data_IF_860304438763
#
_entry.id   IF_860304438763
#
_cell.length_a   1.000
_cell.length_b   1.000
_cell.length_c   1.000
_cell.angle_alpha   90.00
_cell.angle_beta   90.00
_cell.angle_gamma   90.00
#
_symmetry.space_group_name_H-M   'P 1'
#
loop_
_entity.id
_entity.type
_entity.pdbx_description
1 polymer ?
#
# COMPACT_ATOMS: atom_id res chain seq x y z
N UNK A 1 -11.83 8.17 -10.99
CA UNK A 1 -12.21 6.98 -11.19
C UNK A 1 -10.99 6.92 -12.69
N UNK A 2 -10.00 6.44 -12.48
CA UNK A 2 -8.78 6.32 -13.40
C UNK A 2 -8.71 4.66 -13.46
N UNK A 3 -9.25 4.00 -14.13
CA UNK A 3 -9.37 2.62 -13.83
C UNK A 3 -7.71 2.39 -14.64
N UNK A 4 -6.75 1.96 -13.62
CA UNK A 4 -5.05 2.00 -13.87
C UNK A 4 -5.41 0.59 -14.23
N UNK A 5 -4.73 0.05 -15.94
CA UNK A 5 -5.13 -1.34 -15.88
C UNK A 5 -4.60 -2.23 -14.79
N UNK A 6 -4.55 -2.92 -14.41
CA UNK A 6 -3.69 -4.18 -14.09
C UNK A 6 -2.45 -4.28 -14.74
N UNK A 7 -1.12 -3.98 -14.46
CA UNK A 7 -0.24 -3.92 -15.27
C UNK A 7 0.28 -5.28 -14.72
N UNK A 8 -0.06 -5.77 -16.15
CA UNK A 8 0.95 -7.05 -16.52
C UNK A 8 2.59 -6.85 -16.49
N UNK A 9 3.09 -6.49 -15.07
CA UNK A 9 4.47 -6.93 -14.99
C UNK A 9 4.81 -8.11 -15.94
N UNK A 10 5.11 -7.53 -17.08
CA UNK A 10 5.78 -8.34 -18.60
C UNK A 10 7.22 -7.92 -17.47
N UNK A 11 7.98 -8.86 -16.83
CA UNK A 11 9.36 -9.07 -17.02
C UNK A 11 10.18 -9.46 -18.06
N UNK A 12 10.22 -8.37 -19.25
CA UNK A 12 10.90 -8.25 -20.31
C UNK A 12 12.26 -9.37 -20.06
N UNK A 13 11.88 -10.59 -19.92
CA UNK A 13 13.49 -11.94 -20.02
C UNK A 13 14.15 -11.04 -20.72
N UNK A 14 15.55 -10.43 -20.51
CA UNK A 14 16.70 -10.57 -20.82
C UNK A 14 17.39 -11.98 -21.53
N UNK A 15 16.93 -12.45 -23.00
CA UNK A 15 17.50 -13.61 -23.69
C UNK A 15 18.81 -14.31 -22.92
N UNK A 16 18.92 -14.57 -21.31
CA UNK A 16 20.03 -14.82 -21.05
C UNK A 16 20.59 -16.00 -21.28
N UNK A 17 20.95 -16.08 -22.20
CA UNK A 17 21.34 -17.72 -22.48
C UNK A 17 22.50 -18.22 -21.52
N UNK A 18 22.76 -19.30 -20.57
CA UNK A 18 23.00 -19.39 -19.90
C UNK A 18 24.57 -19.59 -20.02
N UNK A 19 25.34 -18.55 -19.85
CA UNK A 19 26.93 -18.60 -19.78
C UNK A 19 27.30 -19.98 -19.60
N UNK A 20 28.15 -20.54 -20.62
CA UNK A 20 28.94 -21.49 -19.88
C UNK A 20 29.86 -21.45 -18.63
N UNK A 21 29.37 -22.13 -17.84
CA UNK A 21 30.28 -22.95 -16.51
C UNK A 21 31.27 -22.44 -16.41
N UNK A 22 31.67 -20.92 -16.00
CA UNK A 22 33.03 -20.23 -16.07
C UNK A 22 32.57 -19.49 -14.64
N UNK A 23 33.72 -19.41 -13.75
CA UNK A 23 33.76 -18.45 -12.31
C UNK A 23 32.99 -17.43 -12.99
N UNK A 24 32.21 -16.63 -12.30
CA UNK A 24 31.46 -15.49 -12.16
C UNK A 24 30.52 -15.04 -13.50
N UNK A 25 30.68 -16.23 -14.16
CA UNK A 25 29.87 -16.24 -15.46
C UNK A 25 28.45 -15.51 -15.54
N UNK A 26 27.46 -15.25 -14.60
CA UNK A 26 26.15 -14.75 -14.05
C UNK A 26 26.49 -13.68 -14.12
N UNK A 27 27.30 -12.95 -12.97
CA UNK A 27 27.27 -12.59 -11.75
C UNK A 27 26.39 -11.23 -11.97
N UNK A 28 26.12 -10.56 -13.62
CA UNK A 28 25.66 -9.43 -13.86
C UNK A 28 24.25 -9.70 -14.17
N UNK A 29 23.95 -10.90 -14.56
CA UNK A 29 22.78 -11.08 -14.37
C UNK A 29 22.24 -11.31 -13.01
N UNK A 30 22.89 -12.01 -12.00
CA UNK A 30 22.37 -11.82 -10.82
C UNK A 30 21.97 -9.92 -10.14
N UNK A 31 23.30 -9.53 -10.28
CA UNK A 31 23.14 -8.14 -10.06
C UNK A 31 22.11 -7.49 -10.50
N UNK A 32 21.22 -7.82 -11.32
CA UNK A 32 20.11 -7.50 -12.17
C UNK A 32 19.04 -7.88 -11.45
N UNK A 33 18.94 -9.03 -11.45
CA UNK A 33 17.93 -10.01 -10.45
C UNK A 33 17.72 -9.14 -8.91
N UNK A 34 19.05 -8.69 -8.27
CA UNK A 34 19.06 -8.44 -7.03
C UNK A 34 18.19 -7.21 -6.58
N UNK A 35 18.07 -6.08 -7.84
CA UNK A 35 17.86 -4.82 -7.77
C UNK A 35 16.28 -5.34 -7.50
N UNK A 36 15.64 -6.00 -8.11
CA UNK A 36 14.30 -6.60 -7.63
C UNK A 36 13.93 -7.12 -6.38
N UNK A 37 14.96 -8.36 -5.98
CA UNK A 37 15.12 -7.96 -4.34
C UNK A 37 15.01 -7.13 -3.83
N UNK A 38 16.01 -6.78 -3.69
CA UNK A 38 15.90 -4.79 -3.19
C UNK A 38 15.03 -4.28 -2.79
N UNK A 39 14.04 -4.47 -4.25
CA UNK A 39 12.74 -3.90 -4.25
C UNK A 39 11.55 -4.04 -3.12
N UNK A 40 12.09 -5.54 -3.23
CA UNK A 40 10.78 -6.71 -2.34
C UNK A 40 11.47 -6.24 -0.53
N UNK A 41 12.57 -6.12 0.03
CA UNK A 41 13.08 -5.42 1.00
C UNK A 41 12.14 -4.72 1.22
N UNK A 42 12.42 -2.99 0.55
CA UNK A 42 11.66 -2.11 1.00
C UNK A 42 9.80 -1.58 0.33
N UNK A 43 9.76 -2.91 0.00
CA UNK A 43 7.71 -2.58 -0.32
C UNK A 43 7.24 -2.02 1.10
N UNK A 44 7.47 -2.53 2.31
CA UNK A 44 6.63 -1.67 3.34
C UNK A 44 7.26 -0.32 3.84
N UNK A 45 8.22 0.40 2.61
CA UNK A 45 8.51 1.77 2.93
C UNK A 45 7.65 2.40 1.93
N UNK A 46 6.84 2.04 0.98
CA UNK A 46 5.85 3.07 -0.05
C UNK A 46 5.60 3.96 0.70
N UNK A 47 5.99 5.36 0.27
CA UNK A 47 5.41 6.27 1.40
C UNK A 47 4.22 6.30 1.05
N UNK A 48 3.29 6.09 1.99
CA UNK A 48 2.05 6.53 2.56
C UNK A 48 2.08 7.47 3.57
N UNK A 49 2.45 8.63 3.54
CA UNK A 49 2.00 9.61 4.13
C UNK A 49 1.08 10.99 4.09
N UNK A 50 -0.06 10.68 3.50
CA UNK A 50 -1.16 11.45 3.70
C UNK A 50 -1.40 11.74 5.03
N UNK A 51 -0.97 12.56 5.96
CA UNK A 51 -1.65 12.78 7.49
C UNK A 51 -3.25 12.58 7.55
N UNK A 52 -3.45 11.58 8.17
CA UNK A 52 -4.81 11.93 8.57
C UNK A 52 -6.04 13.37 8.35
N UNK A 53 -6.92 13.66 8.12
CA UNK A 53 -7.40 15.07 7.70
C UNK A 53 -7.39 15.16 9.29
N UNK A 54 -6.32 16.53 9.52
CA UNK A 54 -6.87 17.49 10.53
C UNK A 54 -7.83 18.65 10.59
N UNK A 55 -8.52 18.34 9.45
CA UNK A 55 -9.60 19.26 9.68
C UNK A 55 -11.02 19.50 10.44
N UNK A 56 -11.12 18.48 11.35
CA UNK A 56 -11.83 17.93 12.77
C UNK A 56 -12.63 19.49 13.27
N UNK A 57 -11.46 20.46 13.53
CA UNK A 57 -12.06 21.53 13.77
C UNK A 57 -12.13 23.02 13.22
N UNK A 58 -12.16 22.67 12.01
CA UNK A 58 -12.85 23.85 11.05
C UNK A 58 -13.96 23.59 10.69
N UNK A 59 -14.20 22.11 10.40
CA UNK A 59 -15.85 21.44 9.99
C UNK A 59 -16.32 21.37 11.76
N UNK A 60 -15.89 21.44 12.63
CA UNK A 60 -16.41 21.74 13.54
C UNK A 60 -17.30 23.07 14.12
N UNK A 61 -16.34 23.72 13.93
CA UNK A 61 -16.22 25.56 13.47
C UNK A 61 -17.74 25.96 12.93
N UNK A 62 -17.98 25.07 11.98
CA UNK A 62 -18.68 25.48 10.65
C UNK A 62 -19.97 24.99 10.96
N UNK A 63 -19.67 23.78 11.95
CA UNK A 63 -20.97 23.07 12.19
C UNK A 63 -21.81 24.07 13.64
N UNK A 64 -20.75 24.44 14.35
CA UNK A 64 -21.02 25.46 15.24
C UNK A 64 -21.93 27.01 15.03
N UNK A 65 -21.26 27.04 13.77
CA UNK A 65 -22.06 28.59 12.98
C UNK A 65 -23.17 28.23 12.26
N UNK A 66 -22.79 27.38 12.09
CA UNK A 66 -24.52 27.02 10.89
C UNK A 66 -25.79 26.45 12.41
N UNK A 67 -25.39 25.97 13.49
CA UNK A 67 -26.53 25.76 14.48
C UNK A 67 -27.09 27.09 14.85
N UNK A 68 -25.95 28.30 15.04
CA UNK A 68 -26.50 29.33 15.19
C UNK A 68 -26.95 30.75 14.40
N UNK A 69 -27.13 30.49 12.87
CA UNK A 69 -27.05 31.18 12.03
C UNK A 69 -28.51 30.52 11.76
N UNK A 70 -28.66 29.28 11.72
CA UNK A 70 -30.17 28.66 11.40
C UNK A 70 -31.57 29.23 11.73
N UNK A 71 -32.63 28.59 11.30
CA UNK A 71 -33.88 29.04 11.39
C UNK A 71 -34.19 28.83 13.02
N UNK A 72 -35.13 29.40 13.69
CA UNK A 72 -35.51 29.14 14.96
C UNK A 72 -35.94 27.73 15.35
N UNK A 73 -36.76 26.99 14.34
CA UNK A 73 -37.20 26.13 13.79
C UNK A 73 -35.92 24.99 14.15
N UNK A 74 -35.20 25.28 13.37
CA UNK A 74 -33.74 24.28 13.26
C UNK A 74 -33.05 24.60 14.86
N UNK A 75 -32.59 25.52 14.94
CA UNK A 75 -31.89 25.69 16.30
C UNK A 75 -32.84 24.82 17.74
N UNK A 76 -34.32 25.40 17.86
CA UNK A 76 -34.88 24.71 18.71
C UNK A 76 -35.13 23.25 18.55
N UNK A 77 -35.47 22.59 17.37
CA UNK A 77 -35.59 20.71 17.69
C UNK A 77 -35.11 20.51 16.47
N UNK A 78 -34.04 20.90 15.22
CA UNK A 78 -33.54 20.56 14.08
C UNK A 78 -34.65 20.48 12.82
N UNK A 79 -35.70 21.46 12.98
CA UNK A 79 -36.98 21.03 11.80
C UNK A 79 -37.69 19.68 12.56
N UNK A 80 -37.80 19.50 13.68
CA UNK A 80 -38.39 18.12 13.63
C UNK A 80 -37.59 16.52 13.29
N UNK A 81 -36.34 16.73 13.08
CA UNK A 81 -35.60 15.85 12.64
C UNK A 81 -35.12 14.95 13.71
N UNK A 82 -35.36 15.22 15.37
CA UNK A 82 -34.84 14.55 16.46
C UNK A 82 -35.86 13.30 16.63
N UNK A 83 -36.19 12.29 15.76
CA UNK A 83 -36.92 10.99 16.08
C UNK A 83 -36.37 9.71 16.25
N UNK A 84 -36.71 9.01 16.99
CA UNK A 84 -36.33 7.57 16.86
C UNK A 84 -36.64 6.76 15.63
N UNK A 85 -36.06 6.15 15.35
CA UNK A 85 -37.01 5.07 13.90
C UNK A 85 -38.36 4.82 14.14
N UNK A 86 -38.91 4.66 15.09
CA UNK A 86 -40.53 4.81 15.14
C UNK A 86 -40.98 5.73 15.13
N UNK A 87 -40.42 7.39 14.68
CA UNK A 87 -40.91 8.55 14.66
C UNK A 87 -41.66 9.30 15.83
N UNK A 88 -41.05 8.71 17.03
CA UNK A 88 -41.38 9.55 17.72
C UNK A 88 -40.16 10.57 18.28
N UNK A 89 -40.33 11.25 19.40
CA UNK A 89 -39.50 12.19 19.95
C UNK A 89 -38.55 11.23 20.34
N UNK A 90 -37.41 11.25 20.07
CA UNK A 90 -35.97 10.53 20.55
C UNK A 90 -35.62 11.68 21.70
N UNK A 91 -36.22 11.38 22.87
CA UNK A 91 -35.32 12.12 24.43
C UNK A 91 -33.72 12.17 24.79
N UNK A 92 -33.11 11.35 24.04
CA UNK A 92 -31.68 11.78 24.25
C UNK A 92 -31.13 12.23 23.25
N UNK A 93 -31.40 12.50 21.98
CA UNK A 93 -31.19 13.26 20.92
C UNK A 93 -31.29 14.67 21.10
N UNK A 94 -32.54 14.33 21.42
CA UNK A 94 -32.65 16.04 22.21
C UNK A 94 -32.27 16.76 23.37
N UNK A 95 -31.93 15.82 24.35
CA UNK A 95 -30.82 15.99 25.30
C UNK A 95 -29.70 16.68 24.58
N UNK A 96 -29.10 15.63 24.31
CA UNK A 96 -27.66 16.01 23.70
C UNK A 96 -27.69 17.17 22.55
N UNK A 97 -28.49 17.94 22.11
CA UNK A 97 -29.00 18.56 21.49
C UNK A 97 -28.89 19.65 21.96
N UNK A 98 -29.69 20.26 22.94
CA UNK A 98 -30.09 20.62 24.03
C UNK A 98 -28.36 21.33 24.94
N UNK A 99 -27.79 20.35 25.23
CA UNK A 99 -26.39 20.63 25.42
C UNK A 99 -25.54 20.82 24.67
N UNK A 100 -25.42 20.59 23.25
CA UNK A 100 -24.34 21.29 22.66
C UNK A 100 -24.66 22.81 22.83
N UNK A 101 -25.80 23.06 22.71
CA UNK A 101 -26.15 24.64 22.06
C UNK A 101 -25.76 25.15 23.55
N UNK A 102 -26.01 24.57 24.90
CA UNK A 102 -25.34 25.31 26.30
C UNK A 102 -24.33 25.58 26.18
N UNK A 103 -23.44 24.46 25.43
CA UNK A 103 -21.87 24.29 25.59
C UNK A 103 -21.12 25.84 24.71
N UNK A 104 -22.02 25.62 23.57
CA UNK A 104 -21.37 26.85 22.58
C UNK A 104 -21.77 27.78 23.40
N UNK A 105 -22.30 28.24 24.08
CA UNK A 105 -22.69 29.55 24.85
C UNK A 105 -21.54 29.74 25.72
N UNK A 106 -21.22 28.58 26.46
CA UNK A 106 -19.93 28.91 27.25
C UNK A 106 -18.25 29.20 26.34
N UNK A 107 -18.40 28.93 25.11
CA UNK A 107 -17.63 29.42 24.49
C UNK A 107 -17.15 30.67 24.21
N UNK A 108 -15.46 31.14 24.76
CA UNK A 108 -15.38 32.41 24.66
C UNK A 108 -13.92 32.77 24.43
N UNK A 109 -13.78 34.01 23.66
CA UNK A 109 -12.37 34.41 23.24
C UNK A 109 -12.18 35.79 23.84
N UNK A 110 -11.00 36.21 24.92
CA UNK A 110 -11.17 37.33 25.40
C UNK A 110 -12.25 38.09 25.88
N UNK A 111 -12.88 36.79 26.67
CA UNK A 111 -14.26 37.14 27.42
C UNK A 111 -15.36 37.63 26.50
N UNK A 112 -15.38 37.54 25.26
CA UNK A 112 -16.39 38.08 24.38
C UNK A 112 -16.58 36.32 23.65
N UNK A 113 -18.28 36.09 23.86
CA UNK A 113 -18.62 35.00 23.18
C UNK A 113 -18.42 34.70 21.85
N UNK A 114 -17.78 33.52 21.59
CA UNK A 114 -17.89 33.17 20.10
C UNK A 114 -18.46 32.88 18.90
N UNK A 115 -19.69 32.01 20.07
CA UNK A 115 -21.03 31.60 19.05
C UNK A 115 -21.91 32.46 19.81
N UNK A 116 -22.49 33.57 19.99
CA UNK A 116 -23.34 34.32 19.96
C UNK A 116 -24.00 33.80 18.94
N UNK A 117 -25.72 33.65 19.38
CA UNK A 117 -26.90 33.55 18.57
C UNK A 117 -27.20 35.05 17.95
N UNK A 118 -27.10 35.57 16.73
CA UNK A 118 -27.98 36.92 16.44
C UNK A 118 -29.50 36.67 16.22
N UNK A 119 -29.67 37.57 16.58
CA UNK A 119 -31.20 38.08 16.42
C UNK A 119 -31.92 37.48 14.79
N UNK A 120 -33.17 37.16 14.79
CA UNK A 120 -34.00 36.80 13.31
C UNK A 120 -33.82 37.96 12.51
N UNK A 121 -32.86 37.97 11.12
CA UNK A 121 -32.79 39.26 10.46
C UNK A 121 -32.56 38.29 8.93
N UNK A 122 -32.42 38.86 7.95
CA UNK A 122 -32.16 38.62 6.11
C UNK A 122 -30.62 38.16 6.85
N UNK A 123 -30.03 39.54 7.44
CA UNK A 123 -28.83 38.89 7.49
C UNK A 123 -28.23 37.17 7.81
N UNK A 124 -28.98 37.29 8.87
CA UNK A 124 -28.64 35.70 9.77
C UNK A 124 -28.79 35.02 8.75
N UNK A 125 -29.79 34.95 8.09
CA UNK A 125 -30.25 33.67 6.52
C UNK A 125 -29.36 33.78 5.61
N UNK A 126 -29.08 34.84 5.00
CA UNK A 126 -27.82 34.95 4.61
C UNK A 126 -26.47 34.49 4.65
N UNK A 127 -26.07 34.72 6.01
CA UNK A 127 -24.87 34.12 6.89
C UNK A 127 -25.13 32.55 6.70
N UNK A 128 -26.46 32.11 7.23
CA UNK A 128 -26.46 31.09 7.24
C UNK A 128 -26.08 30.18 5.61
N UNK A 129 -26.93 30.78 4.62
CA UNK A 129 -26.94 29.83 3.63
C UNK A 129 -25.29 29.80 2.85
N UNK A 130 -24.49 31.04 3.41
CA UNK A 130 -23.14 30.40 2.80
C UNK A 130 -22.38 29.87 3.80
N UNK A 131 -22.63 29.78 5.15
CA UNK A 131 -22.04 28.78 6.21
C UNK A 131 -22.38 27.24 5.46
N UNK A 132 -23.45 27.40 5.26
CA UNK A 132 -24.28 26.06 5.16
C UNK A 132 -23.56 25.09 3.31
N UNK A 133 -23.63 26.05 2.65
CA UNK A 133 -22.50 26.01 1.24
C UNK A 133 -20.89 25.35 1.52
N UNK A 134 -20.42 26.29 2.74
CA UNK A 134 -19.02 26.12 3.14
C UNK A 134 -18.54 24.62 3.89
N UNK A 135 -19.77 24.61 4.43
CA UNK A 135 -20.29 22.88 5.21
C UNK A 135 -19.99 21.76 4.47
N UNK A 136 -20.86 22.21 3.31
CA UNK A 136 -21.56 21.15 2.76
C UNK A 136 -20.33 20.47 1.68
N UNK A 137 -19.47 22.08 1.11
CA UNK A 137 -17.93 22.04 0.23
C UNK A 137 -17.13 20.91 1.26
N UNK A 138 -16.99 21.74 3.07
CA UNK A 138 -15.62 21.03 4.00
C UNK A 138 -16.30 19.43 3.37
N UNK A 139 -17.50 19.17 3.95
CA UNK A 139 -17.82 17.90 4.11
C UNK A 139 -17.33 16.65 3.11
N UNK A 140 -17.87 17.68 1.82
CA UNK A 140 -17.29 16.55 0.63
C UNK A 140 -15.73 17.03 0.24
N UNK A 141 -15.22 17.67 0.71
CA UNK A 141 -13.80 17.28 0.84
C UNK A 141 -12.95 16.72 2.06
N UNK A 142 -13.45 16.42 2.99
CA UNK A 142 -13.62 15.34 4.26
C UNK A 142 -13.43 14.43 3.60
N UNK A 143 -14.44 14.00 2.83
CA UNK A 143 -14.80 12.95 2.17
C UNK A 143 -13.85 12.13 0.94
N UNK A 144 -13.69 13.20 0.11
CA UNK A 144 -12.67 12.92 -0.60
C UNK A 144 -10.68 12.28 -0.30
N UNK A 145 -11.06 13.01 0.53
CA UNK A 145 -9.50 13.29 1.34
C UNK A 145 -9.56 11.50 1.86
N UNK A 146 -10.56 11.00 3.24
CA UNK A 146 -10.57 9.89 3.08
C UNK A 146 -10.72 8.73 2.48
N UNK A 147 -11.09 8.67 1.37
CA UNK A 147 -11.46 8.14 -0.05
C UNK A 147 -10.18 7.84 -0.86
N UNK A 148 -9.62 9.41 -0.94
CA UNK A 148 -7.82 9.45 -1.61
C UNK A 148 -7.04 8.24 -0.76
N UNK A 149 -7.05 8.69 0.56
CA UNK A 149 -6.49 7.78 1.72
C UNK A 149 -6.45 6.42 1.77
N UNK A 150 -7.56 5.88 1.54
CA UNK A 150 -8.10 4.31 1.26
C UNK A 150 -7.68 3.86 -0.07
N UNK A 151 -7.84 5.07 -1.50
CA UNK A 151 -7.33 4.51 -2.36
C UNK A 151 -5.75 3.99 -2.59
N UNK A 152 -4.93 5.03 -1.65
CA UNK A 152 -3.55 5.06 -1.62
C UNK A 152 -3.32 3.69 -0.79
N UNK A 153 -3.79 3.16 0.02
CA UNK A 153 -3.80 2.18 0.80
C UNK A 153 -3.79 0.83 0.04
N UNK A 154 -4.69 0.65 -0.62
CA UNK A 154 -4.99 -0.21 -1.76
C UNK A 154 -4.34 -0.75 -2.60
N UNK A 155 -3.64 0.75 -2.87
CA UNK A 155 -2.32 0.44 -4.81
C UNK A 155 -1.42 0.33 -3.40
N UNK A 156 -0.68 0.70 -2.40
CA UNK A 156 0.41 0.23 -1.82
C UNK A 156 0.45 -1.19 -1.66
N UNK A 157 -0.96 -1.57 -0.93
CA UNK A 157 -0.89 -2.77 -0.92
C UNK A 157 -1.07 -4.11 -2.23
N UNK A 158 -1.27 -3.68 -3.23
CA UNK A 158 -1.02 -4.14 -4.86
C UNK A 158 -0.01 -3.97 -4.80
N UNK A 159 0.60 -3.10 -5.02
CA UNK A 159 2.15 -2.94 -5.29
C UNK A 159 3.39 -4.02 -4.60
N UNK A 160 3.02 -3.90 -3.24
CA UNK A 160 3.62 -4.78 -2.69
C UNK A 160 3.35 -6.14 -2.85
N UNK A 161 2.43 -6.92 -3.34
CA UNK A 161 1.72 -7.82 -3.57
C UNK A 161 2.67 -7.92 -5.06
N UNK A 162 2.53 -7.10 -5.68
CA UNK A 162 3.33 -7.42 -7.02
C UNK A 162 4.83 -7.39 -7.16
N UNK A 163 4.77 -6.97 -5.98
CA UNK A 163 6.48 -6.81 -6.14
C UNK A 163 6.76 -8.23 -5.47
N UNK A 164 6.05 -8.55 -4.66
CA UNK A 164 6.38 -10.42 -3.98
C UNK A 164 5.88 -10.93 -4.89
N UNK A 165 5.04 -11.22 -5.62
CA UNK A 165 4.62 -12.22 -7.25
C UNK A 165 5.49 -12.12 -8.26
N UNK A 166 6.05 -10.82 -8.46
CA UNK A 166 7.36 -11.10 -9.06
C UNK A 166 8.57 -11.91 -8.93
N UNK A 167 8.82 -11.70 -7.44
CA UNK A 167 9.67 -12.22 -7.12
C UNK A 167 9.90 -13.89 -6.67
N UNK A 168 8.56 -14.37 -5.99
CA UNK A 168 8.30 -15.71 -5.95
C UNK A 168 7.33 -16.34 -6.63
N UNK A 169 6.47 -15.67 -7.82
CA UNK A 169 5.28 -16.37 -8.62
C UNK A 169 4.60 -16.14 -7.82
N UNK A 170 3.48 -17.49 -8.25
CA UNK A 170 2.27 -17.27 -7.17
C UNK A 170 2.00 -17.66 -5.61
N UNK A 171 3.52 -18.09 -5.04
CA UNK A 171 4.06 -18.43 -3.98
C UNK A 171 3.26 -17.36 -3.06
N UNK A 172 2.63 -17.35 -2.02
CA UNK A 172 1.95 -17.01 -0.86
C UNK A 172 2.89 -16.27 -0.17
N UNK A 173 4.87 -16.52 -0.03
CA UNK A 173 5.88 -16.09 0.60
C UNK A 173 7.34 -16.40 0.01
N UNK A 174 8.44 -16.28 0.82
CA UNK A 174 9.71 -17.02 0.17
C UNK A 174 9.72 -18.22 -0.33
N UNK A 175 10.82 -18.78 -0.79
CA UNK A 175 11.76 -20.04 -1.01
C UNK A 175 11.72 -20.40 0.42
N UNK A 176 11.35 -21.31 0.22
CA UNK A 176 12.27 -22.31 1.45
C UNK A 176 11.99 -24.05 1.21
N UNK A 177 12.20 -24.96 2.83
CA UNK A 177 12.54 -25.66 2.50
C UNK A 177 11.08 -26.31 1.56
N UNK A 178 9.80 -26.13 2.43
CA UNK A 178 8.86 -26.86 2.31
C UNK A 178 7.93 -26.26 0.59
N UNK A 179 8.15 -25.47 0.21
CA UNK A 179 7.96 -24.50 -1.09
C UNK A 179 8.50 -24.73 -1.99
N UNK A 180 9.43 -25.52 -2.03
CA UNK A 180 10.53 -25.49 -3.07
C UNK A 180 11.02 -26.89 -3.43
N UNK A 181 10.08 -28.06 -3.42
CA UNK A 181 10.32 -29.30 -3.02
C UNK A 181 10.38 -29.70 -4.43
N UNK A 182 11.26 -30.94 -4.93
CA UNK A 182 11.07 -31.33 -5.84
C UNK A 182 12.25 -31.69 -7.18
N UNK A 183 12.10 -31.61 -9.05
CA UNK A 183 12.80 -31.89 -9.70
C UNK A 183 13.42 -30.45 -10.24
N UNK A 184 14.28 -29.67 -9.64
CA UNK A 184 15.10 -28.80 -10.30
C UNK A 184 15.36 -28.52 -11.32
N UNK A 185 15.53 -29.79 -12.37
CA UNK A 185 15.83 -30.00 -13.46
C UNK A 185 14.82 -29.54 -14.37
N UNK A 186 13.47 -29.78 -13.89
CA UNK A 186 11.59 -29.47 -14.79
C UNK A 186 11.83 -28.11 -14.13
N UNK A 187 12.40 -27.22 -13.21
CA UNK A 187 12.25 -25.82 -12.57
C UNK A 187 12.66 -25.02 -13.54
N UNK A 188 13.94 -25.10 -13.92
CA UNK A 188 15.78 -24.64 -14.07
C UNK A 188 15.09 -24.49 -16.04
N UNK A 189 14.39 -25.13 -16.22
CA UNK A 189 13.83 -24.86 -18.40
C UNK A 189 13.40 -23.93 -18.64
N UNK A 190 13.70 -23.33 -19.72
CA UNK A 190 12.42 -22.39 -20.44
C UNK A 190 10.79 -23.31 -20.95
N UNK A 191 11.15 -24.34 -21.41
CA UNK A 191 9.61 -25.46 -21.11
C UNK A 191 9.27 -25.58 -20.35
N UNK A 192 9.45 -25.08 -18.67
CA UNK A 192 8.87 -25.60 -17.44
C UNK A 192 7.44 -25.17 -17.12
N UNK A 193 6.47 -25.96 -17.30
CA UNK A 193 5.04 -25.86 -16.67
C UNK A 193 5.02 -25.84 -15.49
N UNK A 194 5.87 -25.52 -14.62
CA UNK A 194 5.93 -25.71 -13.32
C UNK A 194 5.18 -23.83 -12.75
N UNK A 195 4.41 -24.06 -11.47
CA UNK A 195 3.98 -22.17 -11.48
C UNK A 195 4.98 -21.33 -11.76
N UNK A 196 5.42 -21.44 -10.51
CA UNK A 196 7.23 -20.69 -9.90
C UNK A 196 8.21 -21.96 -11.29
N UNK A 197 8.75 -20.96 -12.02
CA UNK A 197 9.93 -21.68 -13.07
C UNK A 197 10.85 -20.42 -13.31
N UNK A 198 11.71 -20.09 -13.99
CA UNK A 198 12.73 -19.48 -14.37
C UNK A 198 11.75 -18.43 -15.34
N UNK A 199 10.84 -18.45 -16.07
CA UNK A 199 10.62 -16.89 -16.17
C UNK A 199 9.16 -16.62 -15.71
N UNK A 200 8.44 -16.94 -14.40
CA UNK A 200 7.95 -16.66 -13.45
C UNK A 200 7.91 -16.13 -12.00
N UNK A 201 9.42 -16.42 -11.75
CA UNK A 201 9.82 -16.32 -10.51
C UNK A 201 11.40 -15.68 -10.11
N UNK A 202 11.70 -14.55 -10.12
CA UNK A 202 12.87 -14.16 -10.08
C UNK A 202 13.89 -14.72 -9.08
N UNK A 203 13.44 -15.17 -7.91
CA UNK A 203 14.24 -15.63 -6.68
C UNK A 203 14.50 -17.19 -7.27
N UNK A 204 13.91 -18.08 -8.44
CA UNK A 204 14.27 -19.12 -9.04
C UNK A 204 14.45 -18.72 -10.32
N UNK A 205 15.33 -18.02 -10.88
CA UNK A 205 15.58 -17.62 -12.13
C UNK A 205 16.91 -17.27 -11.23
N UNK A 206 17.17 -16.85 -10.51
CA UNK A 206 18.45 -16.07 -9.78
C UNK A 206 18.87 -17.65 -9.40
N UNK A 207 18.33 -18.35 -8.58
CA UNK A 207 18.23 -20.20 -8.11
C UNK A 207 19.41 -20.93 -9.49
N UNK A 208 18.81 -20.92 -10.27
CA UNK A 208 18.71 -21.52 -11.44
C UNK A 208 20.40 -20.99 -12.58
N UNK A 209 20.53 -20.12 -12.18
CA UNK A 209 21.46 -18.82 -12.50
C UNK A 209 22.75 -19.36 -11.83
N UNK A 210 22.25 -19.03 -10.81
CA UNK A 210 23.65 -18.95 -9.87
C UNK A 210 23.99 -20.28 -9.44
N UNK A 211 23.22 -21.44 -9.31
CA UNK A 211 23.58 -23.04 -8.92
C UNK A 211 24.24 -23.39 -10.69
N UNK A 212 25.27 -24.23 -10.83
CA UNK A 212 25.80 -25.44 -11.52
C UNK A 212 24.88 -26.94 -11.62
N UNK A 213 25.20 -27.52 -12.28
CA UNK A 213 24.70 -28.63 -12.53
C UNK A 213 25.58 -29.44 -12.68
N UNK A 214 26.54 -29.35 -13.03
CA UNK A 214 28.13 -30.19 -13.65
C UNK A 214 29.24 -29.82 -13.16
N UNK A 215 29.99 -29.14 -12.13
CA UNK A 215 30.67 -28.70 -11.49
C UNK A 215 30.42 -27.47 -10.40
N UNK A 216 31.22 -27.74 -9.03
CA UNK A 216 30.82 -26.66 -7.74
C UNK A 216 31.88 -25.96 -8.23
N UNK A 217 31.27 -25.03 -9.10
CA UNK A 217 32.14 -23.46 -9.87
C UNK A 217 30.62 -22.75 -9.25
N UNK A 218 31.81 -21.58 -8.47
CA UNK A 218 30.78 -20.04 -8.17
C UNK A 218 30.35 -19.35 -10.09
N UNK A 219 28.90 -19.60 -9.91
CA UNK A 219 28.62 -18.80 -11.39
C UNK A 219 28.33 -17.36 -10.77
N UNK A 220 27.95 -17.21 -9.61
CA UNK A 220 27.75 -15.90 -9.17
C UNK A 220 28.11 -15.02 -8.13
N UNK A 221 29.69 -15.69 -8.14
CA UNK A 221 30.24 -15.52 -6.90
C UNK A 221 31.26 -16.08 -5.89
N UNK A 222 32.20 -15.59 -5.50
CA UNK A 222 33.02 -16.74 -4.87
C UNK A 222 32.51 -17.23 -3.73
N UNK A 223 30.72 -17.88 -3.06
CA UNK A 223 31.03 -18.18 -2.60
C UNK A 223 29.47 -19.26 -2.55
N UNK A 224 28.87 -18.94 -4.01
CA UNK A 224 27.73 -19.90 -4.81
C UNK A 224 28.45 -20.65 -5.19
N UNK A 225 28.44 -21.99 -4.63
CA UNK A 225 29.11 -23.25 -5.06
C UNK A 225 28.22 -23.98 -4.87
N UNK A 226 26.65 -24.03 -4.40
CA UNK A 226 26.01 -25.43 -4.27
C UNK A 226 25.52 -25.45 -6.07
N UNK A 227 25.87 -26.42 -5.61
CA UNK A 227 25.15 -27.98 -6.84
C UNK A 227 24.04 -28.53 -6.50
N UNK A 228 22.94 -28.67 -7.72
CA UNK A 228 21.87 -29.43 -7.62
C UNK A 228 21.63 -30.19 -8.88
N UNK A 229 21.74 -31.53 -8.14
CA UNK A 229 20.58 -32.32 -8.92
C UNK A 229 19.56 -32.78 -9.48
N UNK A 230 19.65 -33.47 -10.89
CA UNK A 230 17.84 -32.88 -11.33
C UNK A 230 17.46 -33.75 -10.91
N UNK A 231 17.43 -34.70 -10.09
CA UNK A 231 16.28 -35.38 -8.71
C UNK A 231 17.03 -35.42 -7.58
N UNK A 232 17.42 -33.81 -7.19
CA UNK A 232 18.39 -34.17 -6.08
C UNK A 232 17.35 -33.23 -4.83
N UNK A 233 16.37 -32.28 -5.32
CA UNK A 233 15.97 -31.47 -3.81
C UNK A 233 14.53 -31.84 -3.65
N UNK A 234 14.63 -33.43 -3.28
CA UNK A 234 12.94 -33.75 -2.87
C UNK A 234 12.44 -33.43 -1.47
N UNK A 235 13.49 -33.12 -0.82
CA UNK A 235 13.69 -32.75 0.53
C UNK A 235 13.65 -30.95 0.88
N UNK A 236 14.17 -30.66 -0.04
CA UNK A 236 13.91 -29.01 -0.51
C UNK A 236 15.37 -27.97 0.13
N UNK A 237 16.49 -28.74 0.91
CA UNK A 237 17.71 -28.70 1.34
C UNK A 237 18.41 -27.87 0.44
N UNK A 238 18.51 -28.20 -0.69
CA UNK A 238 19.33 -27.25 -1.43
C UNK A 238 19.09 -25.71 -1.65
N UNK A 239 17.83 -25.56 -1.58
CA UNK A 239 17.14 -23.97 -1.66
C UNK A 239 16.75 -23.65 -0.31
N UNK A 240 16.87 -24.45 0.61
CA UNK A 240 16.92 -23.68 2.17
C UNK A 240 18.02 -23.35 2.12
N UNK A 241 19.27 -23.76 1.64
CA UNK A 241 20.88 -23.40 1.31
C UNK A 241 21.38 -22.84 0.72
N UNK A 242 20.68 -22.44 -0.30
CA UNK A 242 20.99 -21.32 -1.56
C UNK A 242 20.40 -20.24 -1.53
N UNK A 243 19.18 -19.98 -1.22
CA UNK A 243 18.29 -18.84 -1.03
C UNK A 243 18.79 -17.87 -0.34
N UNK A 244 18.77 -18.16 0.94
CA UNK A 244 19.64 -17.39 1.62
C UNK A 244 21.29 -16.70 1.18
N UNK A 245 21.88 -17.55 1.02
CA UNK A 245 22.80 -16.79 0.21
C UNK A 245 22.84 -15.83 -0.76
N UNK A 246 22.43 -16.30 -1.62
CA UNK A 246 21.85 -14.96 -2.90
C UNK A 246 21.01 -14.28 -1.73
N UNK A 247 20.36 -14.13 -1.39
CA UNK A 247 19.61 -12.74 -0.38
C UNK A 247 21.19 -12.15 0.19
N UNK A 248 21.75 -12.75 0.61
CA UNK A 248 23.17 -12.06 1.51
C UNK A 248 24.16 -11.67 0.46
N UNK A 249 23.85 -12.00 -0.74
CA UNK A 249 24.75 -11.52 -1.60
C UNK A 249 24.55 -10.05 -2.44
N UNK A 250 22.83 -9.99 -2.78
CA UNK A 250 22.12 -8.54 -2.98
C UNK A 250 21.98 -7.81 -2.05
N UNK A 251 22.07 -8.33 -0.66
CA UNK A 251 21.94 -7.16 0.46
C UNK A 251 23.49 -6.56 0.81
N UNK A 252 24.31 -6.70 -0.09
CA UNK A 252 25.73 -6.00 -0.18
C UNK A 252 25.21 -4.77 -1.28
N UNK A 253 24.08 -4.47 -2.25
CA UNK A 253 23.29 -3.55 -2.74
C UNK A 253 23.20 -2.61 -1.88
N UNK A 254 23.04 -0.91 -1.88
CA UNK A 254 22.18 -0.32 -1.49
C UNK A 254 20.39 -0.31 -2.05
N UNK A 255 19.61 -1.06 -1.35
CA UNK A 255 18.49 -0.54 -1.47
C UNK A 255 17.91 0.60 -1.07
N UNK A 256 16.94 1.20 -2.57
CA UNK A 256 16.12 2.09 -3.27
C UNK A 256 15.74 3.32 -1.50
N UNK A 257 16.21 4.13 -1.61
CA UNK A 257 15.11 4.98 -0.61
C UNK A 257 13.66 5.39 -0.48
N UNK A 258 13.44 5.36 -1.34
CA UNK A 258 11.91 5.50 -2.23
C UNK A 258 11.54 4.26 -3.55
N UNK A 259 10.50 3.66 -3.36
CA UNK A 259 9.79 3.29 -4.25
C UNK A 259 8.92 4.24 -5.44
N UNK A 260 9.30 4.37 -6.32
CA UNK A 260 8.45 5.65 -7.70
C UNK A 260 9.03 4.44 -8.52
N UNK A 261 7.56 4.85 -9.34
CA UNK A 261 7.55 4.67 -10.63
C UNK A 261 8.80 4.24 -11.68
N UNK A 262 9.18 5.60 -11.19
CA UNK A 262 10.77 5.49 -12.13
C UNK A 262 11.68 4.29 -11.25
N UNK A 263 11.74 4.50 -9.96
CA UNK A 263 12.79 3.33 -9.51
C UNK A 263 12.31 1.95 -10.03
N UNK A 264 11.21 1.74 -9.69
CA UNK A 264 10.55 0.28 -10.43
C UNK A 264 11.11 0.19 -11.65
N UNK A 265 10.91 1.30 -12.94
CA UNK A 265 10.91 1.03 -14.06
C UNK A 265 13.01 1.02 -14.40
N UNK A 266 13.48 1.69 -14.25
CA UNK A 266 14.90 1.62 -13.79
C UNK A 266 15.58 0.09 -13.03
N UNK A 267 14.42 -0.97 -12.29
CA UNK A 267 15.21 -1.65 -12.14
C UNK A 267 14.53 -2.68 -13.09
N UNK A 268 13.86 -2.66 -14.35
CA UNK A 268 13.32 -3.46 -15.28
C UNK A 268 13.85 -3.37 -16.69
N UNK A 269 14.62 -2.15 -16.59
CA UNK A 269 15.11 -1.57 -17.73
C UNK A 269 16.98 -1.83 -18.30
#
# INVERSE_FOLDING_TARGET
MLAIPTALLFVAAVPSERGGATANGNIRELEALCDIYLLYKVKDKLISSAPEPAATDTIEKLINYNILTATDTYYDNKDGTLLTADKKPDTSAIADWNTKKKDLEKIKKDNVPVYARLPASPMRQAANDIIKKLLDQAQELKQQKIDAIAALGADNAAISANIQSALFAEAKGELNKENAKGNWGAVCTHASTTKANILTSVAVTAICLCQDTDAGNANCGHTLTTQWSAGGNNNGETIQTAWPLIKTACEKRKPPEHITSNTIRATIA
#
